data_IF_196659203444
#
_entry.id   IF_196659203444
#
_cell.length_a   1.000
_cell.length_b   1.000
_cell.length_c   1.000
_cell.angle_alpha   90.00
_cell.angle_beta   90.00
_cell.angle_gamma   90.00
#
_symmetry.space_group_name_H-M   'P 1'
#
loop_
_entity.id
_entity.type
_entity.pdbx_description
1 polymer ?
#
# COMPACT_ATOMS: atom_id res chain seq x y z
N UNK A 1 12.25 4.38 -25.44
CA UNK A 1 12.85 5.29 -24.51
C UNK A 1 14.24 4.26 -23.69
N UNK A 2 15.41 4.41 -23.59
CA UNK A 2 16.12 3.45 -22.66
C UNK A 2 16.74 3.76 -21.67
N UNK A 3 16.68 2.96 -20.47
CA UNK A 3 16.25 3.55 -18.66
C UNK A 3 18.28 2.88 -18.64
N UNK A 4 18.80 3.57 -17.83
CA UNK A 4 20.52 3.28 -16.97
C UNK A 4 20.63 2.31 -15.89
N UNK A 5 18.83 2.66 -15.53
CA UNK A 5 18.68 2.26 -14.00
C UNK A 5 18.43 0.93 -13.79
N UNK A 6 16.95 0.61 -14.38
CA UNK A 6 15.90 0.07 -14.12
C UNK A 6 16.42 -1.44 -14.16
N UNK A 7 16.29 -3.10 -14.27
CA UNK A 7 16.95 -3.80 -14.08
C UNK A 7 16.51 -4.18 -15.26
N UNK A 8 17.19 -5.26 -16.26
CA UNK A 8 16.51 -5.97 -17.46
C UNK A 8 15.28 -6.80 -17.50
N UNK A 9 15.44 -7.59 -16.14
CA UNK A 9 14.09 -8.45 -16.10
C UNK A 9 12.82 -7.92 -15.60
N UNK A 10 13.35 -6.19 -15.06
CA UNK A 10 11.83 -5.42 -14.75
C UNK A 10 11.17 -4.88 -16.38
N UNK A 11 12.41 -4.44 -16.76
CA UNK A 11 12.09 -3.91 -18.05
C UNK A 11 11.39 -4.69 -18.79
N UNK A 12 12.14 -6.05 -18.86
CA UNK A 12 11.19 -7.06 -20.07
C UNK A 12 9.32 -7.27 -19.59
N UNK A 13 9.06 -6.82 -18.36
CA UNK A 13 8.11 -7.26 -17.53
C UNK A 13 6.87 -6.00 -18.16
N UNK A 14 7.99 -4.80 -18.72
CA UNK A 14 6.74 -3.60 -19.24
C UNK A 14 6.70 -3.89 -19.83
N UNK A 15 7.30 -4.60 -21.12
CA UNK A 15 7.19 -4.77 -22.98
C UNK A 15 5.50 -4.68 -23.20
N UNK A 16 4.77 -5.03 -22.79
CA UNK A 16 3.31 -5.22 -22.80
C UNK A 16 2.61 -3.86 -22.82
N UNK A 17 3.50 -2.89 -21.81
CA UNK A 17 2.91 -1.68 -21.47
C UNK A 17 3.17 -0.77 -21.83
N UNK A 18 4.77 -1.20 -21.99
CA UNK A 18 5.89 0.06 -22.94
C UNK A 18 6.76 -0.85 -23.73
N UNK A 19 6.46 -1.17 -24.83
CA UNK A 19 7.10 -1.55 -25.76
C UNK A 19 8.28 -1.17 -26.34
N UNK A 20 8.31 0.25 -25.91
CA UNK A 20 9.81 0.87 -26.09
C UNK A 20 10.71 0.69 -25.63
N UNK A 21 10.34 0.57 -24.33
CA UNK A 21 11.18 0.78 -23.07
C UNK A 21 12.27 -0.11 -22.81
N UNK A 22 13.09 -0.09 -23.15
CA UNK A 22 15.11 -0.61 -23.06
C UNK A 22 15.57 -0.76 -22.09
N UNK A 23 16.00 -1.29 -21.41
CA UNK A 23 17.46 -1.36 -20.57
C UNK A 23 19.05 -0.89 -20.94
N UNK A 24 19.35 -0.48 -20.43
CA UNK A 24 20.86 -0.31 -21.11
C UNK A 24 21.77 -1.88 -20.75
N UNK A 25 22.85 -2.14 -21.89
CA UNK A 25 23.21 -3.21 -21.65
C UNK A 25 23.99 -3.28 -20.48
N UNK A 26 24.43 -2.47 -19.95
CA UNK A 26 24.84 -2.43 -18.43
C UNK A 26 24.23 -2.13 -17.53
N UNK A 27 23.18 -2.26 -17.34
CA UNK A 27 22.15 -2.42 -16.39
C UNK A 27 22.20 -3.73 -15.30
N UNK A 28 22.09 -4.13 -14.19
CA UNK A 28 21.91 -5.37 -13.54
C UNK A 28 20.99 -6.21 -13.97
N UNK A 29 21.03 -7.30 -14.30
CA UNK A 29 19.83 -8.43 -14.47
C UNK A 29 18.51 -8.27 -13.54
N UNK A 30 18.62 -8.14 -11.99
CA UNK A 30 17.88 -7.95 -10.84
C UNK A 30 17.15 -9.25 -11.08
N UNK A 31 16.05 -8.86 -10.17
CA UNK A 31 14.65 -10.27 -9.78
C UNK A 31 13.91 -9.81 -10.02
N UNK A 32 13.32 -10.15 -9.80
CA UNK A 32 11.85 -10.71 -9.97
C UNK A 32 10.60 -12.07 -9.64
N UNK A 33 9.95 -12.10 -8.43
CA UNK A 33 9.35 -12.75 -7.49
C UNK A 33 7.90 -12.58 -7.09
N UNK A 34 7.37 -13.40 -6.68
CA UNK A 34 6.07 -13.38 -6.38
C UNK A 34 6.19 -14.29 -5.07
N UNK A 35 5.50 -13.95 -3.81
CA UNK A 35 5.61 -14.81 -2.75
C UNK A 35 4.05 -15.25 -3.18
N UNK A 36 4.08 -16.94 -3.15
CA UNK A 36 2.43 -17.83 -2.88
C UNK A 36 3.06 -18.48 -1.84
N UNK A 37 1.70 -18.99 -1.20
CA UNK A 37 1.54 -19.90 -0.30
C UNK A 37 2.24 -21.34 -0.88
N UNK A 38 2.76 -22.00 -0.34
CA UNK A 38 2.88 -23.20 -0.32
C UNK A 38 2.05 -24.71 -0.97
N UNK A 39 2.18 -25.32 -2.01
CA UNK A 39 0.91 -25.58 -2.32
C UNK A 39 0.05 -26.63 -1.86
N UNK A 40 0.63 -27.40 -0.44
CA UNK A 40 0.37 -28.64 0.64
C UNK A 40 0.03 -27.88 1.93
N UNK A 41 0.18 -26.91 1.97
CA UNK A 41 -0.11 -26.66 3.42
C UNK A 41 -1.75 -26.55 3.89
N UNK A 42 -2.65 -27.35 4.79
CA UNK A 42 -4.19 -26.76 5.05
C UNK A 42 -3.81 -25.96 6.18
N UNK A 43 -2.52 -25.71 6.95
CA UNK A 43 -2.14 -25.21 7.97
C UNK A 43 -1.11 -24.01 7.60
N UNK A 44 -1.25 -23.46 6.73
CA UNK A 44 -0.04 -22.30 6.48
C UNK A 44 -0.42 -21.13 6.50
N UNK A 45 -0.51 -20.55 8.30
CA UNK A 45 -0.14 -19.38 8.37
C UNK A 45 -0.33 -17.81 7.94
N UNK A 46 0.74 -17.75 6.81
CA UNK A 46 1.55 -17.15 6.35
C UNK A 46 2.78 -17.48 6.88
N UNK A 47 3.45 -16.20 5.53
CA UNK A 47 5.11 -15.62 6.21
C UNK A 47 5.04 -14.73 6.62
N UNK A 48 6.16 -14.64 7.83
CA UNK A 48 6.30 -14.18 9.20
C UNK A 48 6.77 -12.64 8.42
N UNK A 49 6.61 -11.64 8.96
CA UNK A 49 6.48 -10.31 8.54
C UNK A 49 7.78 -10.10 8.62
N UNK A 50 8.85 -10.00 9.05
CA UNK A 50 10.24 -10.21 9.83
C UNK A 50 11.12 -11.04 8.68
N UNK A 51 10.40 -12.32 7.81
CA UNK A 51 11.07 -12.43 6.70
C UNK A 51 11.53 -11.28 5.50
N UNK A 52 10.68 -10.56 5.28
CA UNK A 52 10.54 -9.10 4.56
C UNK A 52 11.90 -8.75 4.32
N UNK A 53 12.97 -8.61 5.58
CA UNK A 53 14.33 -8.40 5.92
C UNK A 53 15.12 -9.48 5.23
N UNK A 54 14.69 -10.77 5.16
CA UNK A 54 15.80 -11.84 4.41
C UNK A 54 15.38 -11.64 2.86
N UNK A 55 14.44 -11.13 2.32
CA UNK A 55 14.86 -10.67 0.94
C UNK A 55 15.64 -9.55 0.16
N UNK A 56 16.10 -9.13 1.17
CA UNK A 56 17.02 -7.75 0.57
C UNK A 56 18.52 -8.81 -0.33
N UNK A 57 18.76 -8.17 -1.27
CA UNK A 57 19.75 -8.52 -2.24
C UNK A 57 21.19 -8.65 -1.27
N UNK A 58 21.53 -7.40 -0.45
CA UNK A 58 22.61 -7.33 0.87
C UNK A 58 21.93 -6.81 1.80
N UNK A 59 22.69 -7.06 3.12
CA UNK A 59 22.02 -6.63 4.82
C UNK A 59 21.80 -4.84 4.14
N UNK A 60 22.48 -4.23 3.99
CA UNK A 60 22.49 -2.67 3.98
C UNK A 60 21.46 -2.21 2.71
N UNK A 61 20.85 -3.22 2.18
CA UNK A 61 19.88 -2.48 0.95
C UNK A 61 18.84 -1.75 2.12
N UNK A 62 18.28 -0.70 0.59
CA UNK A 62 16.73 -0.18 1.43
C UNK A 62 15.76 -1.03 0.94
N UNK A 63 14.71 -1.09 1.33
CA UNK A 63 13.52 -2.08 1.54
C UNK A 63 12.47 -0.84 1.12
N UNK A 64 11.39 -0.72 0.30
CA UNK A 64 10.14 -0.33 0.17
C UNK A 64 8.99 -1.23 -0.06
N UNK A 65 8.17 -1.07 0.86
CA UNK A 65 6.51 -1.54 0.45
C UNK A 65 5.67 -0.74 -0.17
N UNK A 66 5.54 -1.04 -1.49
CA UNK A 66 4.54 0.08 -2.23
C UNK A 66 3.14 -0.52 -2.34
N UNK A 67 2.08 0.23 -2.19
CA UNK A 67 0.82 -0.04 -2.60
C UNK A 67 0.23 0.58 -3.49
N UNK A 68 -1.18 0.54 -4.13
CA UNK A 68 -1.75 1.48 -4.77
C UNK A 68 -2.61 2.16 -3.69
N UNK A 69 -3.42 1.70 -2.71
CA UNK A 69 -3.73 2.15 -1.59
C UNK A 69 -3.18 2.33 -0.11
N UNK A 70 -3.42 2.96 0.71
CA UNK A 70 -2.65 3.02 1.87
C UNK A 70 -3.38 1.93 2.79
N UNK A 71 -4.75 1.65 2.97
CA UNK A 71 -5.39 1.33 4.44
C UNK A 71 -4.31 -0.24 4.12
N UNK A 72 -3.72 -1.43 3.24
CA UNK A 72 -3.04 -2.01 3.10
C UNK A 72 -1.75 -2.24 4.16
N UNK A 73 -0.75 -0.84 3.58
CA UNK A 73 0.37 -0.22 4.10
C UNK A 73 0.04 -0.17 5.68
N UNK A 74 -1.18 0.53 6.31
CA UNK A 74 -1.42 0.76 7.71
C UNK A 74 -1.54 -0.60 8.20
N UNK A 75 -2.36 -1.57 7.74
CA UNK A 75 -2.67 -2.83 8.34
C UNK A 75 -0.90 -3.45 8.61
N UNK A 76 -0.26 -3.63 7.56
CA UNK A 76 1.25 -4.47 7.47
C UNK A 76 2.11 -3.39 8.04
N UNK A 77 1.85 -1.94 7.95
CA UNK A 77 2.91 -1.38 9.51
C UNK A 77 2.64 -2.13 10.75
N UNK A 78 1.79 -2.32 11.06
CA UNK A 78 1.20 -2.72 12.75
C UNK A 78 1.67 -4.37 12.54
N UNK A 79 1.46 -5.12 11.97
CA UNK A 79 2.06 -6.13 12.17
C UNK A 79 3.44 -5.87 11.64
N UNK A 80 4.30 -5.30 11.27
CA UNK A 80 5.85 -4.99 11.44
C UNK A 80 6.17 -4.60 12.62
N UNK A 81 5.47 -3.56 13.00
CA UNK A 81 5.83 -2.82 14.31
C UNK A 81 5.75 -3.95 15.59
N UNK A 82 4.65 -4.62 15.36
CA UNK A 82 4.52 -5.93 16.41
C UNK A 82 5.91 -6.82 16.53
N UNK A 83 5.51 -7.00 15.03
CA UNK A 83 7.39 -8.23 15.28
C UNK A 83 8.25 -7.55 15.21
N UNK A 84 8.29 -6.23 16.04
CA UNK A 84 9.80 -5.45 16.38
C UNK A 84 10.62 -4.80 15.06
N UNK A 85 9.90 -4.73 13.85
CA UNK A 85 10.35 -4.33 12.71
C UNK A 85 10.63 -2.49 12.40
N UNK A 86 11.02 -1.84 12.88
CA UNK A 86 11.28 -0.61 12.58
C UNK A 86 10.41 -0.01 11.36
N UNK A 87 9.19 0.35 11.13
CA UNK A 87 9.03 1.33 9.76
C UNK A 87 9.22 2.64 10.07
N UNK A 88 9.13 3.20 8.17
CA UNK A 88 8.79 4.80 8.04
C UNK A 88 7.84 4.64 6.96
N UNK A 89 6.49 5.26 7.57
CA UNK A 89 5.48 5.27 6.41
C UNK A 89 5.56 7.07 6.00
N UNK A 90 5.27 6.76 4.53
CA UNK A 90 5.45 8.31 3.46
C UNK A 90 3.86 8.77 3.79
N UNK A 91 4.02 10.15 3.72
CA UNK A 91 2.67 10.58 3.58
C UNK A 91 2.17 11.48 4.77
N UNK A 92 3.04 12.43 5.42
CA UNK A 92 2.31 12.86 6.72
C UNK A 92 0.80 13.90 6.31
N UNK A 93 0.99 13.94 5.23
CA UNK A 93 -0.45 15.14 5.19
C UNK A 93 -1.48 14.15 5.10
N UNK A 94 -1.79 12.30 4.51
CA UNK A 94 -2.55 11.30 5.10
C UNK A 94 -2.94 11.04 6.09
N UNK A 95 -1.80 10.96 6.93
CA UNK A 95 -1.88 11.03 8.71
C UNK A 95 -2.59 12.15 9.34
N UNK A 96 -2.17 13.48 8.74
CA UNK A 96 -3.10 14.76 9.36
C UNK A 96 -4.52 14.51 8.62
N UNK A 97 -4.75 14.04 7.58
CA UNK A 97 -6.37 14.22 6.73
C UNK A 97 -7.28 12.80 7.92
N UNK A 98 -6.61 12.15 8.22
CA UNK A 98 -7.00 10.57 9.10
C UNK A 98 -7.25 11.31 10.42
N UNK A 99 -6.53 11.94 10.71
CA UNK A 99 -6.69 12.25 12.41
C UNK A 99 -7.85 13.60 12.89
N UNK A 100 -7.60 14.10 11.82
CA UNK A 100 -8.92 15.31 11.02
C UNK A 100 -10.34 14.70 11.36
N UNK A 101 -10.26 13.48 10.11
CA UNK A 101 -11.41 12.79 10.29
C UNK A 101 -12.04 12.12 11.31
N UNK A 102 -10.54 11.22 11.74
CA UNK A 102 -11.43 10.61 13.25
C UNK A 102 -11.91 11.87 14.51
N UNK A 103 -11.64 12.71 14.37
CA UNK A 103 -11.58 14.39 15.12
C UNK A 103 -13.25 14.11 14.67
N UNK A 104 -13.64 14.21 13.87
CA UNK A 104 -15.01 15.00 13.12
C UNK A 104 -16.14 13.23 13.11
N UNK A 105 -15.47 11.93 13.05
CA UNK A 105 -16.70 11.06 13.68
C UNK A 105 -16.46 10.76 14.78
N UNK A 106 -15.81 10.83 16.05
CA UNK A 106 -15.74 10.68 17.04
C UNK A 106 -14.72 11.64 18.19
N UNK A 107 -15.62 13.18 18.32
CA UNK A 107 -14.73 13.75 18.38
C UNK A 107 -14.07 13.59 20.04
N UNK A 108 -14.87 13.04 21.10
CA UNK A 108 -14.62 12.51 22.57
C UNK A 108 -13.39 11.49 22.02
N UNK A 109 -12.44 11.37 23.51
CA UNK A 109 -11.36 10.61 23.08
C UNK A 109 -11.77 9.21 23.82
N UNK A 110 -12.64 9.38 24.71
CA UNK A 110 -13.01 8.36 25.41
C UNK A 110 -14.34 7.43 24.58
N UNK A 111 -14.51 7.54 23.30
CA UNK A 111 -15.71 7.27 22.27
C UNK A 111 -14.89 5.95 21.88
N UNK A 112 -15.76 5.12 22.79
CA UNK A 112 -15.13 3.18 22.47
C UNK A 112 -15.03 2.76 21.06
N UNK A 113 -14.03 1.76 20.98
CA UNK A 113 -13.50 0.97 19.60
C UNK A 113 -14.56 0.88 18.73
N UNK A 114 -16.19 0.59 19.12
CA UNK A 114 -17.04 -0.25 18.65
C UNK A 114 -17.97 1.42 18.36
N UNK A 115 -17.97 2.07 18.78
CA UNK A 115 -18.67 3.16 18.48
C UNK A 115 -18.11 3.92 17.44
N UNK A 116 -16.60 3.98 17.15
CA UNK A 116 -15.63 4.61 16.42
C UNK A 116 -15.65 3.82 15.10
N UNK A 117 -16.08 2.60 15.18
CA UNK A 117 -16.36 1.22 13.89
C UNK A 117 -17.25 1.76 13.45
N UNK A 118 -18.73 2.10 14.16
CA UNK A 118 -19.91 2.65 13.39
C UNK A 118 -19.67 3.78 12.70
N UNK A 119 -19.49 4.89 13.49
CA UNK A 119 -19.14 5.77 13.16
C UNK A 119 -18.35 6.16 11.37
N UNK A 120 -17.22 5.09 11.40
CA UNK A 120 -16.70 5.00 9.96
C UNK A 120 -17.50 4.47 8.82
N UNK A 121 -18.34 3.08 9.42
CA UNK A 121 -19.20 2.67 8.28
C UNK A 121 -20.27 3.05 7.84
N UNK A 122 -21.20 4.49 8.87
CA UNK A 122 -21.51 5.50 8.38
C UNK A 122 -21.34 6.61 7.29
N UNK A 123 -20.11 6.87 7.75
CA UNK A 123 -19.32 8.05 6.94
C UNK A 123 -19.19 7.33 5.45
N UNK A 124 -18.11 6.06 5.77
CA UNK A 124 -18.23 5.95 4.48
C UNK A 124 -19.30 5.40 3.82
N UNK A 125 -20.42 4.62 4.19
CA UNK A 125 -22.11 5.13 3.04
C UNK A 125 -22.62 6.42 3.13
N UNK A 126 -22.52 7.05 3.68
CA UNK A 126 -22.84 8.51 3.41
C UNK A 126 -22.44 9.10 1.76
N UNK A 127 -20.93 9.13 2.49
CA UNK A 127 -20.25 9.68 1.74
C UNK A 127 -19.85 9.07 0.47
N UNK A 128 -20.05 8.05 -0.22
CA UNK A 128 -19.91 7.02 -1.09
C UNK A 128 -21.26 6.86 -2.03
N UNK A 129 -22.38 7.23 -1.31
CA UNK A 129 -23.43 7.15 -1.95
C UNK A 129 -23.71 8.61 -2.83
N UNK A 130 -23.50 9.74 -1.54
CA UNK A 130 -22.94 11.62 -2.11
C UNK A 130 -22.25 11.21 -3.84
N UNK A 131 -21.42 10.44 -3.80
CA UNK A 131 -20.26 10.54 -4.37
C UNK A 131 -20.82 10.49 -5.68
N UNK A 132 -21.45 8.93 -6.16
CA UNK A 132 -22.62 8.27 -6.71
C UNK A 132 -23.25 8.73 -7.20
N UNK A 133 -24.02 9.97 -6.45
CA UNK A 133 -25.10 10.66 -7.04
C UNK A 133 -24.75 11.88 -7.76
N UNK A 134 -23.36 12.32 -7.47
CA UNK A 134 -22.83 13.36 -8.21
C UNK A 134 -22.37 13.01 -9.37
N UNK A 135 -22.22 11.77 -9.57
CA UNK A 135 -21.35 10.78 -10.93
C UNK A 135 -19.65 11.15 -10.50
N UNK A 136 -19.55 11.18 -8.94
CA UNK A 136 -17.48 11.06 -9.05
C UNK A 136 -17.54 9.89 -8.49
N UNK A 137 -17.68 9.06 -9.04
CA UNK A 137 -16.85 7.19 -9.27
C UNK A 137 -15.49 8.01 -8.60
N UNK A 138 -15.11 8.39 -9.11
CA UNK A 138 -13.57 8.54 -8.67
C UNK A 138 -12.81 8.95 -7.70
N UNK A 139 -13.71 9.43 -6.37
CA UNK A 139 -13.77 9.46 -5.24
C UNK A 139 -13.85 8.33 -4.18
N UNK A 140 -14.91 7.38 -4.64
CA UNK A 140 -15.16 6.26 -3.81
C UNK A 140 -13.77 5.36 -3.70
N UNK A 141 -12.75 5.30 -3.99
CA UNK A 141 -11.51 4.72 -4.20
C UNK A 141 -10.65 5.30 -2.55
N UNK A 142 -10.88 6.85 -2.88
CA UNK A 142 -9.83 7.52 -1.75
C UNK A 142 -11.31 7.66 -0.46
N UNK A 143 -12.77 7.48 -0.91
CA UNK A 143 -13.66 7.38 0.90
C UNK A 143 -13.25 5.79 1.19
N UNK A 144 -13.14 4.91 0.37
CA UNK A 144 -13.02 3.11 0.86
C UNK A 144 -11.27 3.53 1.68
N UNK A 145 -10.13 3.95 1.07
CA UNK A 145 -8.81 4.21 1.35
C UNK A 145 -8.82 4.60 2.67
N UNK A 146 -9.31 5.32 3.24
CA UNK A 146 -9.48 6.52 4.66
C UNK A 146 -9.68 5.71 5.55
N UNK A 147 -11.05 4.67 5.02
CA UNK A 147 -11.89 3.76 6.25
C UNK A 147 -11.22 2.65 6.39
N UNK A 148 -9.95 2.02 5.18
CA UNK A 148 -9.43 1.09 5.85
C UNK A 148 -8.18 1.48 6.53
N UNK A 149 -7.88 2.08 6.02
CA UNK A 149 -6.41 3.29 6.59
C UNK A 149 -7.37 3.22 8.52
N UNK A 150 -8.44 3.49 8.47
CA UNK A 150 -8.70 3.35 10.43
C UNK A 150 -9.03 2.26 10.96
N UNK A 151 -9.85 1.48 10.10
CA UNK A 151 -10.22 0.24 10.70
C UNK A 151 -8.63 -0.80 10.51
N UNK A 152 -8.25 -0.69 10.04
CA UNK A 152 -6.38 -1.08 10.40
C UNK A 152 -5.71 -0.67 11.71
N UNK A 153 -5.93 0.80 12.10
CA UNK A 153 -5.64 1.07 13.27
C UNK A 153 -6.36 0.58 14.21
N UNK A 154 -7.74 0.63 14.13
CA UNK A 154 -8.87 -0.02 15.56
C UNK A 154 -8.94 -1.63 15.23
N UNK A 155 -7.87 -2.30 14.28
CA UNK A 155 -7.83 -3.66 14.48
C UNK A 155 -6.84 -4.03 15.58
N UNK A 156 -6.13 -2.94 15.93
CA UNK A 156 -4.77 -3.48 16.29
C UNK A 156 -5.43 -3.61 18.07
N UNK A 157 -4.90 -4.61 19.25
CA UNK A 157 -5.10 -4.82 20.76
C UNK A 157 -5.62 -3.79 21.45
N UNK A 158 -4.33 -2.97 21.04
CA UNK A 158 -3.68 -1.62 21.53
C UNK A 158 -5.08 -0.07 21.39
N UNK A 159 -6.07 -0.66 20.49
CA UNK A 159 -6.52 0.49 20.36
C UNK A 159 -8.29 0.18 20.76
N UNK A 160 -8.60 1.10 21.70
CA UNK A 160 -9.73 0.76 22.95
C UNK A 160 -10.66 1.84 22.17
N UNK A 161 -10.08 3.22 21.89
CA UNK A 161 -11.18 4.07 22.18
C UNK A 161 -10.49 5.36 20.91
N UNK A 162 -10.88 5.75 20.99
CA UNK A 162 -10.59 7.47 19.75
C UNK A 162 -9.60 8.14 20.11
N UNK A 163 -8.92 8.31 21.40
CA UNK A 163 -7.96 9.16 21.83
C UNK A 163 -6.78 8.01 21.46
N UNK A 164 -6.73 6.99 21.58
CA UNK A 164 -5.73 5.55 21.21
C UNK A 164 -5.40 5.76 19.78
N UNK A 165 -6.57 5.55 19.27
CA UNK A 165 -6.56 5.52 17.45
C UNK A 165 -5.60 6.95 16.72
N UNK A 166 -5.94 8.02 17.65
CA UNK A 166 -5.59 8.96 17.21
C UNK A 166 -3.56 9.49 17.48
N UNK A 167 -3.65 9.20 18.68
CA UNK A 167 -2.07 8.34 19.21
C UNK A 167 -1.29 7.92 18.63
N UNK A 168 -1.98 6.36 18.38
CA UNK A 168 -1.13 5.55 16.84
C UNK A 168 -1.35 6.15 15.82
N UNK A 169 -1.81 6.53 15.38
CA UNK A 169 -1.84 7.76 13.85
C UNK A 169 -0.64 8.32 13.97
N UNK A 170 -0.65 9.34 15.04
CA UNK A 170 0.48 10.32 14.91
C UNK A 170 1.88 9.60 15.36
N UNK A 171 1.82 8.47 16.17
CA UNK A 171 3.07 7.74 16.07
C UNK A 171 3.61 6.86 14.65
N UNK A 172 2.57 6.90 14.19
CA UNK A 172 2.95 6.12 12.66
C UNK A 172 3.44 6.82 11.75
N UNK A 173 3.22 8.06 12.13
CA UNK A 173 3.53 8.97 10.84
C UNK A 173 4.97 10.27 11.60
N UNK A 174 5.13 10.17 12.91
CA UNK A 174 6.25 10.62 13.64
C UNK A 174 7.39 10.08 13.41
N UNK A 175 7.36 8.77 13.18
CA UNK A 175 9.13 8.01 12.80
C UNK A 175 9.15 8.49 11.58
N UNK A 176 10.30 9.38 11.58
CA UNK A 176 11.38 9.48 10.72
C UNK A 176 12.42 8.56 9.62
N UNK A 177 13.01 7.62 10.57
CA UNK A 177 13.36 6.15 9.99
C UNK A 177 12.88 4.76 10.27
N UNK A 178 13.02 3.93 9.76
CA UNK A 178 12.77 2.68 9.99
C UNK A 178 13.37 1.95 8.65
N UNK A 179 13.77 0.37 9.06
CA UNK A 179 14.14 -0.55 8.03
C UNK A 179 13.48 -0.67 6.94
N UNK A 180 12.09 -0.62 6.96
CA UNK A 180 11.31 -0.36 5.78
C UNK A 180 10.28 1.05 4.91
N UNK A 181 10.61 0.91 4.28
CA UNK A 181 9.46 2.85 3.56
C UNK A 181 8.14 1.63 3.19
N UNK A 182 7.11 2.46 3.78
CA UNK A 182 5.97 2.05 3.59
C UNK A 182 5.49 3.24 2.86
N UNK A 183 4.94 3.16 1.31
CA UNK A 183 4.13 4.26 0.58
C UNK A 183 3.46 4.35 -0.19
N UNK A 184 2.64 4.97 -0.51
CA UNK A 184 1.63 4.46 -1.59
C UNK A 184 2.39 4.59 -2.97
N UNK A 185 1.89 3.91 -3.97
CA UNK A 185 2.66 4.33 -5.51
C UNK A 185 2.95 5.63 -6.11
N UNK A 186 2.14 6.44 -6.01
CA UNK A 186 1.72 7.94 -5.98
C UNK A 186 2.51 8.59 -5.34
N UNK A 187 2.93 8.49 -3.71
CA UNK A 187 4.23 9.04 -2.89
C UNK A 187 5.59 8.79 -3.12
N UNK A 188 5.71 7.65 -3.52
CA UNK A 188 6.92 7.00 -4.37
C UNK A 188 7.62 7.16 -5.81
N UNK A 189 6.88 8.28 -6.39
CA UNK A 189 7.01 8.88 -7.89
C UNK A 189 8.69 9.53 -7.33
N UNK A 190 9.57 9.39 -8.31
CA UNK A 190 10.96 10.25 -7.80
C UNK A 190 12.14 9.48 -6.79
N UNK A 191 10.85 8.92 -5.69
CA UNK A 191 12.12 7.53 -5.44
C UNK A 191 12.17 6.36 -5.64
N UNK A 192 13.35 5.66 -5.05
CA UNK A 192 14.08 4.27 -5.48
C UNK A 192 14.52 3.71 -4.24
N UNK A 193 14.30 2.35 -4.32
CA UNK A 193 14.72 1.18 -3.47
C UNK A 193 15.53 -0.09 -3.94
N UNK A 194 16.56 -0.60 -3.24
CA UNK A 194 17.23 -1.76 -3.89
C UNK A 194 16.27 -3.18 -4.06
N UNK A 195 15.30 -3.33 -3.18
CA UNK A 195 14.21 -4.14 -2.68
C UNK A 195 12.63 -3.37 -3.29
N UNK A 196 11.75 -3.88 -3.70
CA UNK A 196 10.60 -2.86 -4.01
C UNK A 196 9.14 -4.23 -3.56
N UNK A 197 8.78 -4.27 -2.81
CA UNK A 197 7.69 -4.94 -2.35
C UNK A 197 6.32 -4.23 -2.99
N UNK A 198 5.60 -5.09 -3.86
CA UNK A 198 4.25 -4.53 -4.64
C UNK A 198 3.31 -5.36 -3.64
N UNK A 199 2.59 -4.70 -2.77
CA UNK A 199 1.74 -5.08 -1.86
C UNK A 199 0.62 -5.06 -2.64
N UNK A 200 -0.12 -5.93 -2.70
CA UNK A 200 -1.76 -5.90 -3.21
C UNK A 200 -1.58 -5.88 -4.65
N UNK A 201 -1.11 -6.12 -5.52
CA UNK A 201 -0.91 -5.84 -6.78
C UNK A 201 -2.12 -6.03 -8.06
N UNK A 202 -3.29 -6.73 -7.51
CA UNK A 202 -4.53 -7.33 -8.18
C UNK A 202 -5.93 -5.50 -7.94
N UNK A 203 -4.88 -5.24 -6.59
CA UNK A 203 -5.56 -3.50 -6.54
C UNK A 203 -4.92 -2.55 -8.36
N UNK A 204 -4.77 -3.06 -8.74
CA UNK A 204 -4.09 -2.55 -9.90
C UNK A 204 -4.80 -3.55 -11.17
N UNK A 205 -5.82 -2.48 -11.58
CA UNK A 205 -6.29 -1.39 -11.91
C UNK A 205 -7.50 -1.90 -10.61
N UNK A 206 -7.91 -0.38 -10.34
CA UNK A 206 -9.13 0.04 -9.43
C UNK A 206 -10.23 -0.78 -9.95
N UNK A 207 -11.44 -0.91 -9.16
CA UNK A 207 -12.44 -1.53 -9.59
C UNK A 207 -13.06 -0.41 -10.60
N UNK A 208 -13.33 0.49 -10.22
CA UNK A 208 -13.82 2.01 -10.58
C UNK A 208 -13.06 2.27 -12.31
N UNK A 209 -11.60 2.12 -11.95
CA UNK A 209 -11.25 2.36 -13.38
C UNK A 209 -11.70 1.13 -14.22
N UNK A 210 -12.28 0.18 -14.12
CA UNK A 210 -12.28 -1.22 -14.90
C UNK A 210 -13.48 -0.80 -15.11
N UNK A 211 -14.50 -0.20 -14.22
CA UNK A 211 -15.39 0.06 -15.09
C UNK A 211 -16.24 0.96 -15.62
N UNK A 212 -15.28 1.98 -15.26
CA UNK A 212 -15.28 3.08 -16.39
C UNK A 212 -15.02 2.84 -17.65
N UNK A 213 -13.93 1.84 -17.79
CA UNK A 213 -13.65 1.10 -19.22
C UNK A 213 -14.75 0.54 -19.80
N UNK A 214 -15.17 -0.07 -18.85
CA UNK A 214 -16.20 -0.35 -20.03
C UNK A 214 -17.77 0.45 -19.94
N UNK A 215 -17.53 1.11 -19.66
CA UNK A 215 -18.41 2.67 -20.23
C UNK A 215 -17.95 3.19 -21.76
N UNK A 216 -16.92 2.84 -21.81
CA UNK A 216 -15.98 3.87 -23.00
C UNK A 216 -14.76 4.70 -22.73
N UNK A 217 -15.09 4.63 -20.62
CA UNK A 217 -13.82 5.71 -20.81
C UNK A 217 -12.26 5.38 -20.07
N UNK A 218 -11.68 4.52 -21.34
CA UNK A 218 -10.30 3.84 -20.79
C UNK A 218 -9.16 4.85 -20.14
N UNK A 219 -9.34 6.45 -19.99
CA UNK A 219 -8.38 6.95 -19.63
C UNK A 219 -7.77 6.95 -18.37
N UNK A 220 -8.99 6.07 -17.14
CA UNK A 220 -8.43 5.82 -16.03
C UNK A 220 -7.66 4.74 -15.89
N UNK A 221 -8.45 3.45 -16.84
CA UNK A 221 -7.45 2.10 -16.72
C UNK A 221 -6.04 2.53 -17.38
N UNK A 222 -5.65 3.71 -18.44
CA UNK A 222 -4.31 3.80 -18.44
C UNK A 222 -3.37 4.44 -17.63
N UNK A 223 -4.13 5.85 -16.91
CA UNK A 223 -3.59 5.86 -15.65
C UNK A 223 -3.10 4.79 -14.75
N UNK A 224 -4.09 3.94 -14.62
CA UNK A 224 -3.71 2.53 -13.80
C UNK A 224 -2.21 1.73 -14.00
N UNK A 225 -2.74 1.24 -15.27
CA UNK A 225 -1.45 0.60 -15.67
C UNK A 225 -0.16 1.48 -15.79
N UNK A 226 -0.11 3.17 -16.00
CA UNK A 226 1.13 3.98 -15.43
C UNK A 226 1.66 3.65 -14.10
N UNK A 227 0.40 3.50 -13.32
CA UNK A 227 0.64 3.75 -11.46
C UNK A 227 1.29 2.10 -11.75
N UNK A 228 1.00 1.44 -12.11
CA UNK A 228 1.63 -0.34 -11.89
C UNK A 228 3.54 -0.17 -12.54
N UNK A 229 3.69 0.37 -13.77
CA UNK A 229 4.75 0.96 -14.39
C UNK A 229 5.55 1.67 -13.25
N UNK A 230 5.05 2.53 -12.55
CA UNK A 230 5.90 3.62 -11.49
C UNK A 230 6.26 2.75 -10.62
N UNK A 231 5.09 1.69 -9.86
CA UNK A 231 5.60 0.72 -8.90
C UNK A 231 7.12 -0.01 -9.25
N UNK A 232 6.81 -0.94 -10.21
CA UNK A 232 7.47 -1.71 -10.56
C UNK A 232 9.35 -1.01 -10.97
N UNK A 233 8.62 0.00 -11.82
CA UNK A 233 10.10 0.62 -12.16
C UNK A 233 10.84 1.69 -10.56
N UNK A 234 10.49 1.63 -9.62
CA UNK A 234 10.64 2.08 -8.71
C UNK A 234 12.49 1.10 -7.90
N UNK A 235 12.42 0.19 -8.18
CA UNK A 235 13.73 -1.36 -7.70
C UNK A 235 14.63 -0.66 -8.83
N UNK A 236 15.62 -0.95 -7.79
CA UNK A 236 17.64 -0.99 -8.28
C UNK A 236 17.32 -2.56 -8.74
N UNK A 237 17.13 -3.66 -7.88
CA UNK A 237 17.54 -4.85 -7.89
C UNK A 237 16.57 -6.18 -7.62
N UNK A 238 15.80 -5.74 -6.84
CA UNK A 238 14.37 -6.72 -6.57
C UNK A 238 12.99 -6.54 -6.71
N UNK A 239 12.19 -6.90 -7.72
CA UNK A 239 11.01 -6.91 -6.96
C UNK A 239 10.43 -8.09 -6.73
N UNK A 240 9.92 -7.86 -5.73
CA UNK A 240 8.88 -8.86 -5.67
C UNK A 240 7.40 -8.39 -5.10
N UNK A 241 6.02 -9.25 -5.57
CA UNK A 241 4.99 -9.22 -5.74
C UNK A 241 4.54 -10.03 -4.44
N UNK A 242 3.60 -9.56 -3.46
CA UNK A 242 2.83 -10.48 -2.24
C UNK A 242 1.58 -9.25 -2.00
N UNK A 243 0.67 -10.35 -1.22
CA UNK A 243 -0.22 -9.96 -0.95
C UNK A 243 -0.57 -9.49 0.67
N UNK A 244 -1.10 -8.58 1.45
CA UNK A 244 -1.29 -8.88 2.32
C UNK A 244 -1.91 -9.94 3.45
N UNK A 245 -2.26 -10.92 2.84
CA UNK A 245 -2.92 -11.88 3.43
C UNK A 245 -2.05 -13.04 3.28
N UNK A 246 -1.02 -13.07 2.61
CA UNK A 246 0.00 -13.71 2.78
C UNK A 246 1.32 -13.82 3.40
N UNK A 247 0.51 -12.56 4.56
CA UNK A 247 1.75 -12.48 5.68
C UNK A 247 0.97 -13.05 7.31
N UNK A 248 1.48 -13.63 8.33
CA UNK A 248 0.92 -13.70 9.20
C UNK A 248 0.14 -12.95 9.97
N UNK A 249 -0.94 -13.08 10.60
CA UNK A 249 -1.28 -12.48 11.66
C UNK A 249 -0.68 -12.63 13.43
N UNK A 250 -0.08 -11.77 13.93
CA UNK A 250 0.52 -11.86 14.43
C UNK A 250 -0.27 -11.62 16.05
#
# INVERSE_FOLDING_TARGET
>A
ATTFRVPKAIVARQQDHAPGFRAWDGNEVGLFASLQAPAETEDWGGWPVEDLLGLRPRPEASIAVLCRNNGPLFALAFKLIRGGTGVRMLGRDIGKGLEVLSRKLAPKDETSREAVAAAIAEWRETQSSLALAQGKDEKLDSISDKAECLYAVLSSAECRDAGQLRAMLQRLFARESGLITLSSIHKAKGLEWDLVLHLDPWRIPSKWAREAAKRGDATQLQQEWNLRYVCETRTKHTLVNANLNDFRSI
#
